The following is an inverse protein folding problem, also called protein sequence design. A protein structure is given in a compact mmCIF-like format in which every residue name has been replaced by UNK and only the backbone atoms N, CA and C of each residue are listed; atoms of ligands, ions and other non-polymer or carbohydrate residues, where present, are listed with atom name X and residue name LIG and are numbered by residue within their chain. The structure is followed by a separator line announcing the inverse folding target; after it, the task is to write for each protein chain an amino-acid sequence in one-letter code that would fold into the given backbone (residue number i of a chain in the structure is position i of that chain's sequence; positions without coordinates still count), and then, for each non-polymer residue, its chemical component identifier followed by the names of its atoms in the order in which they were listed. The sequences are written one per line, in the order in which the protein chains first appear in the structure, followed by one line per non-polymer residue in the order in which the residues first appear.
data_IF_267276738638
#
_entry.id   IF_267276738638
#
_cell.length_a   1.000
_cell.length_b   1.000
_cell.length_c   1.000
_cell.angle_alpha   90.00
_cell.angle_beta   90.00
_cell.angle_gamma   90.00
#
_symmetry.space_group_name_H-M   'P 1'
#
loop_
_entity.id
_entity.type
_entity.pdbx_description
1 polymer ?
#
# COMPACT_ATOMS: atom_id res chain seq x y z
N UNK A 1 -67.33 3.51 -7.72
CA UNK A 1 -67.29 5.53 -7.04
C UNK A 1 -66.05 5.72 -6.13
N UNK A 2 -65.16 5.77 -6.35
CA UNK A 2 -64.18 6.78 -5.46
C UNK A 2 -63.35 7.89 -6.35
N UNK A 3 -63.27 9.45 -5.34
CA UNK A 3 -62.89 10.34 -6.19
C UNK A 3 -61.45 10.76 -5.75
N UNK A 4 -60.76 11.12 -6.77
CA UNK A 4 -59.96 11.63 -6.99
C UNK A 4 -59.06 12.78 -5.78
N UNK A 5 -58.42 13.14 -5.38
CA UNK A 5 -58.51 14.18 -4.49
C UNK A 5 -57.29 14.70 -5.47
N UNK A 6 -57.54 16.11 -6.01
CA UNK A 6 -56.68 16.92 -6.56
C UNK A 6 -54.69 17.34 -6.49
N UNK A 7 -54.19 17.18 -7.54
CA UNK A 7 -52.86 17.41 -8.03
C UNK A 7 -53.18 18.84 -7.80
N UNK A 8 -51.93 19.98 -7.60
CA UNK A 8 -51.69 21.30 -7.82
C UNK A 8 -51.55 22.10 -9.34
N UNK A 9 -52.38 22.96 -9.90
CA UNK A 9 -52.27 23.03 -11.39
C UNK A 9 -50.58 23.59 -11.58
N UNK A 10 -49.66 23.57 -10.88
CA UNK A 10 -48.54 25.30 -11.70
C UNK A 10 -47.49 24.16 -12.15
N UNK A 11 -47.15 22.67 -11.93
CA UNK A 11 -46.03 22.04 -12.20
C UNK A 11 -46.28 20.95 -12.95
N UNK A 12 -45.21 20.63 -14.60
CA UNK A 12 -45.34 19.43 -14.91
C UNK A 12 -43.94 19.47 -15.14
N UNK A 13 -43.37 17.95 -15.02
CA UNK A 13 -42.24 17.30 -14.35
C UNK A 13 -42.28 16.42 -15.93
N UNK A 14 -41.24 16.72 -16.28
CA UNK A 14 -40.66 17.00 -18.02
C UNK A 14 -38.98 16.01 -17.37
N UNK A 15 -38.56 14.64 -17.23
CA UNK A 15 -37.33 14.09 -17.09
C UNK A 15 -36.08 14.79 -16.10
N UNK A 16 -36.20 14.42 -14.85
CA UNK A 16 -35.39 14.00 -14.23
C UNK A 16 -34.67 15.85 -14.01
N UNK A 17 -34.56 16.63 -14.70
CA UNK A 17 -33.92 17.78 -13.69
C UNK A 17 -34.21 19.47 -14.04
N UNK A 18 -35.50 19.57 -14.50
CA UNK A 18 -36.43 20.96 -14.97
C UNK A 18 -37.52 20.78 -14.75
N UNK A 19 -38.28 22.04 -13.73
CA UNK A 19 -39.45 22.20 -13.87
C UNK A 19 -39.74 23.21 -14.34
N UNK A 20 -41.22 23.26 -15.17
CA UNK A 20 -41.03 24.73 -15.98
C UNK A 20 -42.79 25.03 -15.96
N UNK A 21 -43.16 25.95 -15.88
CA UNK A 21 -44.41 26.52 -15.67
C UNK A 21 -44.80 26.22 -16.74
N UNK A 22 -46.64 25.79 -16.22
CA UNK A 22 -47.69 25.35 -17.67
C UNK A 22 -47.49 27.09 -18.50
N UNK A 23 -47.86 26.75 -20.03
CA UNK A 23 -47.73 27.63 -21.23
C UNK A 23 -49.46 28.16 -20.54
N UNK A 24 -49.37 29.23 -20.00
CA UNK A 24 -50.66 30.26 -20.05
C UNK A 24 -50.93 30.63 -19.12
N UNK A 25 -50.08 30.30 -17.51
CA UNK A 25 -49.82 30.84 -16.52
C UNK A 25 -48.86 31.90 -16.61
N UNK A 26 -49.62 33.01 -15.94
CA UNK A 26 -48.53 34.34 -15.38
C UNK A 26 -48.10 33.76 -14.46
N UNK A 27 -46.83 34.53 -13.90
CA UNK A 27 -45.26 34.18 -13.26
C UNK A 27 -46.50 34.35 -11.95
N UNK A 28 -46.83 35.66 -11.73
CA UNK A 28 -47.54 36.15 -10.64
C UNK A 28 -49.06 35.35 -10.21
N UNK A 29 -49.55 34.60 -10.84
CA UNK A 29 -50.80 33.86 -10.22
C UNK A 29 -50.40 32.57 -9.48
N UNK A 30 -49.10 31.42 -9.75
CA UNK A 30 -48.68 30.87 -8.58
C UNK A 30 -47.95 31.58 -7.79
N UNK A 31 -48.68 31.68 -6.40
CA UNK A 31 -47.98 32.48 -5.70
C UNK A 31 -46.74 32.09 -4.78
N UNK A 32 -45.64 32.26 -5.76
CA UNK A 32 -43.78 31.67 -5.79
C UNK A 32 -43.75 32.88 -4.88
N UNK A 33 -43.99 33.49 -3.47
CA UNK A 33 -43.79 34.43 -3.06
C UNK A 33 -42.12 34.25 -3.08
N UNK A 34 -41.88 35.45 -3.64
CA UNK A 34 -40.34 35.86 -4.16
C UNK A 34 -39.48 35.93 -2.75
N UNK A 35 -38.52 34.91 -2.18
CA UNK A 35 -38.32 34.76 -1.06
C UNK A 35 -37.21 35.93 -0.87
N UNK A 36 -37.51 36.11 0.82
CA UNK A 36 -36.30 37.59 0.82
C UNK A 36 -35.40 36.78 1.77
N UNK A 37 -34.17 37.12 1.45
CA UNK A 37 -33.01 37.13 2.52
C UNK A 37 -31.96 38.02 2.95
N UNK A 38 -31.51 38.02 3.79
CA UNK A 38 -30.09 39.06 4.45
C UNK A 38 -29.33 38.29 3.44
N UNK A 39 -28.74 40.15 2.74
CA UNK A 39 -27.51 40.02 2.01
C UNK A 39 -26.49 40.65 2.96
N UNK A 40 -25.57 40.18 2.96
CA UNK A 40 -24.03 40.85 3.26
C UNK A 40 -22.50 40.09 3.01
N UNK A 41 -22.17 41.05 2.29
CA UNK A 41 -20.27 40.30 2.17
C UNK A 41 -19.59 41.87 2.64
N UNK A 42 -18.55 41.12 3.45
CA UNK A 42 -17.86 41.74 4.59
C UNK A 42 -16.78 42.36 3.37
N UNK A 43 -16.66 42.33 2.05
CA UNK A 43 -15.99 43.12 1.07
C UNK A 43 -16.28 44.61 0.86
N UNK A 44 -17.61 44.99 1.28
CA UNK A 44 -18.58 46.45 1.07
C UNK A 44 -17.91 46.96 2.02
N UNK A 45 -17.68 48.49 1.81
CA UNK A 45 -17.39 49.60 2.73
C UNK A 45 -18.28 50.04 3.63
N UNK A 46 -19.58 49.74 3.49
CA UNK A 46 -20.69 50.27 4.34
C UNK A 46 -21.37 49.06 4.53
N UNK A 47 -21.76 48.32 5.74
CA UNK A 47 -22.42 47.27 5.73
C UNK A 47 -23.66 47.37 6.27
N UNK A 48 -24.85 47.77 5.42
CA UNK A 48 -26.01 47.19 5.78
C UNK A 48 -26.98 46.09 5.63
N UNK A 49 -27.38 45.43 6.76
CA UNK A 49 -28.18 44.18 6.65
C UNK A 49 -29.10 44.27 5.76
N UNK A 50 -29.26 44.34 4.57
CA UNK A 50 -30.39 44.56 3.60
C UNK A 50 -30.98 43.23 3.08
N UNK A 51 -31.98 43.25 3.32
CA UNK A 51 -33.36 42.38 3.10
C UNK A 51 -33.33 42.75 1.34
N UNK A 52 -32.84 41.47 0.77
CA UNK A 52 -33.13 41.24 -0.66
C UNK A 52 -33.99 40.42 -1.01
N UNK A 53 -34.55 40.51 -2.59
CA UNK A 53 -35.23 39.76 -2.72
C UNK A 53 -34.68 38.74 -3.89
N UNK A 54 -34.68 37.67 -3.77
CA UNK A 54 -34.42 36.61 -4.04
C UNK A 54 -34.59 35.67 -5.65
N UNK A 55 -33.75 34.87 -6.81
CA UNK A 55 -34.39 35.03 -7.92
C UNK A 55 -35.16 33.85 -7.75
N UNK A 56 -36.12 33.38 -8.92
CA UNK A 56 -36.94 32.50 -8.84
C UNK A 56 -36.65 31.03 -8.18
N UNK A 57 -35.36 30.48 -8.34
CA UNK A 57 -35.00 29.27 -8.37
C UNK A 57 -33.76 29.17 -7.38
N UNK A 58 -33.37 30.65 -6.28
CA UNK A 58 -33.30 30.58 -5.22
C UNK A 58 -34.14 30.66 -3.98
N UNK A 59 -34.23 29.13 -3.70
CA UNK A 59 -35.52 29.06 -2.39
C UNK A 59 -34.79 28.56 -1.03
N UNK A 60 -33.60 29.32 -0.69
CA UNK A 60 -33.06 29.35 0.93
C UNK A 60 -32.30 30.72 0.83
N UNK A 61 -32.41 30.92 2.03
CA UNK A 61 -31.36 31.57 2.49
C UNK A 61 -29.97 31.12 3.08
N UNK A 62 -29.00 31.63 3.25
CA UNK A 62 -27.90 31.12 3.57
C UNK A 62 -26.86 32.05 4.35
N UNK A 63 -26.60 31.75 5.69
CA UNK A 63 -25.16 32.03 6.18
C UNK A 63 -23.96 31.38 6.19
N UNK A 64 -22.72 32.24 6.03
CA UNK A 64 -21.50 31.77 6.20
C UNK A 64 -20.48 32.15 6.96
N UNK A 65 -19.92 31.47 7.98
CA UNK A 65 -18.94 32.09 8.53
C UNK A 65 -17.75 31.24 8.25
N UNK A 66 -16.94 31.72 7.88
CA UNK A 66 -15.46 30.88 8.05
C UNK A 66 -14.50 31.82 8.42
N UNK A 67 -13.76 31.42 9.77
CA UNK A 67 -12.52 31.88 10.41
C UNK A 67 -11.54 31.14 10.31
N UNK A 68 -10.11 31.23 9.59
CA UNK A 68 -8.90 30.28 9.87
C UNK A 68 -7.74 31.35 10.45
N UNK A 69 -6.68 30.51 10.91
CA UNK A 69 -5.49 31.10 10.96
C UNK A 69 -4.53 30.02 10.06
N UNK A 70 -3.29 30.89 9.86
CA UNK A 70 -2.28 30.41 9.04
C UNK A 70 -1.04 30.29 9.69
N UNK A 71 -0.57 29.32 10.12
CA UNK A 71 0.54 29.49 11.24
C UNK A 71 1.88 30.25 10.50
N UNK A 72 2.36 29.44 9.05
CA UNK A 72 3.45 30.30 8.12
C UNK A 72 3.40 31.75 7.90
N UNK A 73 2.05 32.18 8.00
CA UNK A 73 2.37 33.81 7.87
C UNK A 73 1.60 34.60 9.13
N UNK A 74 1.41 33.85 10.15
CA UNK A 74 1.05 34.48 11.50
C UNK A 74 -0.27 35.54 11.76
N UNK A 75 -1.07 35.02 10.20
CA UNK A 75 -2.36 35.43 9.80
C UNK A 75 -3.57 34.96 10.42
N UNK A 76 -4.64 35.67 11.00
CA UNK A 76 -5.96 35.21 10.98
C UNK A 76 -6.78 35.69 9.86
N UNK A 77 -7.72 35.19 9.18
CA UNK A 77 -8.37 35.33 8.48
C UNK A 77 -10.21 35.01 9.08
N UNK A 78 -11.24 36.34 8.92
CA UNK A 78 -12.59 35.92 9.01
C UNK A 78 -13.31 36.11 7.61
N UNK A 79 -14.32 35.60 7.27
CA UNK A 79 -15.58 36.07 6.42
C UNK A 79 -16.72 35.31 6.84
N UNK A 80 -17.64 36.71 6.78
CA UNK A 80 -19.22 36.41 6.87
C UNK A 80 -19.60 36.68 5.68
N UNK A 81 -20.31 35.81 4.98
CA UNK A 81 -21.49 35.72 3.89
C UNK A 81 -23.24 35.71 4.19
N UNK A 82 -23.88 36.69 3.86
CA UNK A 82 -25.44 36.04 4.04
C UNK A 82 -26.17 36.55 2.52
N UNK A 83 -26.88 35.48 2.01
CA UNK A 83 -27.72 35.94 0.96
C UNK A 83 -28.43 34.48 0.05
N UNK A 84 -28.81 34.67 -1.09
CA UNK A 84 -29.89 33.72 -1.16
C UNK A 84 -29.42 32.64 -2.22
N UNK A 85 -29.76 31.48 -1.80
CA UNK A 85 -29.00 29.79 -1.89
C UNK A 85 -30.09 29.21 -2.88
N UNK A 86 -29.76 28.36 -4.03
CA UNK A 86 -30.11 26.99 -4.45
C UNK A 86 -30.04 25.97 -3.72
N UNK A 87 -31.15 25.24 -4.19
CA UNK A 87 -31.03 24.44 -3.64
C UNK A 87 -29.90 22.90 -3.30
N UNK A 88 -29.20 23.47 -4.24
CA UNK A 88 -27.77 22.43 -4.15
C UNK A 88 -26.58 22.83 -3.65
N UNK A 89 -26.84 24.46 -3.00
CA UNK A 89 -26.11 25.09 -2.23
C UNK A 89 -26.35 24.59 -0.26
N UNK A 90 -27.81 24.77 -0.64
CA UNK A 90 -28.51 24.18 0.66
C UNK A 90 -29.57 23.15 1.16
N UNK A 91 -28.72 21.79 0.88
CA UNK A 91 -29.18 20.41 0.31
C UNK A 91 -30.23 20.01 1.82
N UNK A 92 -30.10 20.50 3.06
CA UNK A 92 -30.91 20.76 3.94
C UNK A 92 -30.90 21.85 4.44
N UNK A 93 -32.12 22.17 5.23
CA UNK A 93 -32.09 23.49 6.20
C UNK A 93 -31.41 23.48 7.64
N UNK A 94 -30.70 23.85 8.36
CA UNK A 94 -30.18 23.80 9.45
C UNK A 94 -28.46 24.50 9.90
N UNK A 95 -27.63 23.36 10.25
CA UNK A 95 -26.69 24.07 10.75
C UNK A 95 -25.54 23.24 10.17
N UNK A 96 -24.30 23.42 9.64
CA UNK A 96 -23.74 22.91 8.75
C UNK A 96 -22.13 23.14 9.27
N UNK A 97 -21.31 22.98 10.36
CA UNK A 97 -20.17 23.27 10.70
C UNK A 97 -19.11 21.88 10.43
N UNK A 98 -17.85 22.69 10.54
CA UNK A 98 -16.32 21.74 10.14
C UNK A 98 -15.41 22.50 10.55
N UNK A 99 -14.18 21.57 10.76
CA UNK A 99 -13.08 21.99 10.87
C UNK A 99 -11.89 21.03 10.03
N UNK A 100 -11.35 21.96 9.69
CA UNK A 100 -9.54 21.11 9.15
C UNK A 100 -8.80 22.15 9.04
N UNK A 101 -7.73 21.19 9.87
CA UNK A 101 -6.42 21.95 9.61
C UNK A 101 -5.66 20.78 8.97
N UNK A 102 -4.87 21.72 8.22
CA UNK A 102 -4.06 21.19 7.30
C UNK A 102 -2.15 21.20 7.39
N UNK A 103 -1.82 21.35 8.68
CA UNK A 103 -0.66 21.41 9.14
C UNK A 103 -0.30 23.35 9.02
N UNK A 104 -0.22 23.79 8.32
CA UNK A 104 0.02 25.14 7.75
C UNK A 104 -1.11 26.58 8.14
N UNK A 105 -2.08 25.79 8.44
CA UNK A 105 -3.52 26.21 8.94
C UNK A 105 -4.33 25.78 9.25
N UNK A 106 -5.25 26.38 10.34
CA UNK A 106 -6.81 25.58 10.74
C UNK A 106 -7.71 26.51 10.62
N UNK A 107 -8.69 26.08 9.60
CA UNK A 107 -10.15 26.57 9.33
C UNK A 107 -11.32 25.75 9.94
N UNK A 108 -12.01 26.78 10.27
CA UNK A 108 -13.69 26.59 10.83
C UNK A 108 -14.39 27.16 9.77
N UNK A 109 -15.54 26.05 9.40
CA UNK A 109 -16.53 26.59 8.60
C UNK A 109 -17.99 26.43 9.44
N UNK A 110 -18.90 27.74 9.81
CA UNK A 110 -20.56 27.68 9.89
C UNK A 110 -20.99 27.81 8.83
N UNK A 111 -21.71 27.06 8.04
CA UNK A 111 -22.99 26.99 6.98
C UNK A 111 -24.06 27.01 7.98
N UNK A 112 -24.89 27.57 7.65
CA UNK A 112 -26.51 27.33 7.92
C UNK A 112 -27.56 28.28 6.87
N UNK A 113 -28.07 27.25 6.55
CA UNK A 113 -29.30 27.31 5.32
C UNK A 113 -31.05 27.25 6.21
N UNK A 114 -31.52 27.80 5.65
CA UNK A 114 -32.86 27.95 6.48
C UNK A 114 -33.82 28.71 5.23
N UNK A 115 -35.35 28.37 5.37
CA UNK A 115 -36.29 28.26 4.18
C UNK A 115 -37.63 29.39 4.64
N UNK A 116 -37.36 30.07 5.30
CA UNK A 116 -38.53 31.30 5.66
C UNK A 116 -38.19 32.51 5.20
N UNK A 117 -38.65 33.46 5.10
CA UNK A 117 -38.16 34.89 4.71
C UNK A 117 -37.15 35.47 5.87
N UNK A 118 -35.98 35.98 5.40
CA UNK A 118 -34.89 36.86 6.15
C UNK A 118 -34.55 35.70 7.36
N UNK A 119 -34.50 34.33 7.36
CA UNK A 119 -34.38 33.48 8.34
C UNK A 119 -32.88 33.41 8.84
N UNK A 120 -31.88 33.82 7.81
CA UNK A 120 -30.31 34.56 8.18
C UNK A 120 -30.08 35.55 8.67
N UNK A 121 -30.90 36.05 9.60
CA UNK A 121 -30.81 37.08 10.23
C UNK A 121 -29.59 36.98 11.49
N UNK A 122 -29.44 36.01 11.85
CA UNK A 122 -28.46 35.61 13.05
C UNK A 122 -26.79 35.68 12.80
N UNK A 123 -26.12 36.13 13.11
CA UNK A 123 -24.64 35.80 12.96
C UNK A 123 -24.02 34.41 13.33
N UNK A 124 -23.99 33.82 12.47
CA UNK A 124 -23.28 32.41 12.80
C UNK A 124 -21.97 32.48 13.43
N UNK A 125 -22.11 32.02 14.72
CA UNK A 125 -20.91 32.15 15.95
C UNK A 125 -20.67 30.78 15.97
N UNK A 126 -19.08 31.13 15.65
CA UNK A 126 -18.27 29.74 15.80
C UNK A 126 -18.20 29.00 17.03
N UNK A 127 -18.38 28.14 17.54
CA UNK A 127 -17.68 27.60 18.77
C UNK A 127 -16.52 27.34 19.31
N UNK A 128 -15.84 28.03 20.38
CA UNK A 128 -14.42 27.84 20.66
C UNK A 128 -14.17 26.50 20.41
N UNK A 129 -12.71 26.26 19.88
CA UNK A 129 -12.36 24.50 19.80
C UNK A 129 -12.02 24.04 21.06
N UNK A 130 -12.29 23.08 21.19
CA UNK A 130 -11.73 22.30 22.98
C UNK A 130 -10.43 21.79 22.13
N UNK A 131 -9.60 21.63 23.02
CA UNK A 131 -7.98 21.04 23.05
C UNK A 131 -8.54 19.10 22.51
N UNK A 132 -8.00 19.10 21.74
CA UNK A 132 -7.99 17.39 21.42
C UNK A 132 -6.81 16.63 21.59
N UNK A 133 -6.59 15.24 21.65
CA UNK A 133 -4.84 14.87 21.66
C UNK A 133 -4.54 13.83 20.73
N UNK A 134 -5.69 13.78 20.01
CA UNK A 134 -5.20 13.05 18.57
C UNK A 134 -3.97 13.63 17.60
N UNK A 135 -2.79 12.76 17.59
CA UNK A 135 -1.60 12.99 16.19
C UNK A 135 -2.10 12.55 15.14
N UNK A 136 -2.47 13.70 14.53
CA UNK A 136 -2.38 13.11 12.73
C UNK A 136 -1.10 13.87 11.78
N UNK A 137 -0.70 13.55 10.66
CA UNK A 137 0.47 14.39 9.71
C UNK A 137 -0.22 15.03 8.86
N UNK A 138 0.06 15.70 8.81
CA UNK A 138 -0.44 17.10 7.90
C UNK A 138 1.15 17.83 6.72
N UNK A 139 0.52 18.59 6.20
CA UNK A 139 1.65 19.40 4.74
C UNK A 139 1.50 20.73 5.42
N UNK A 140 3.00 20.85 5.48
CA UNK A 140 3.69 22.39 5.38
C UNK A 140 4.39 21.97 4.05
N UNK A 141 4.94 20.76 3.86
CA UNK A 141 5.76 20.70 2.45
C UNK A 141 5.12 19.83 1.50
N UNK A 142 5.40 19.47 0.61
CA UNK A 142 5.11 18.50 -0.30
C UNK A 142 5.42 16.55 0.49
N UNK A 143 6.08 16.51 1.49
CA UNK A 143 6.19 15.50 2.41
C UNK A 143 5.18 15.27 3.06
N UNK A 144 4.29 15.91 3.32
CA UNK A 144 3.50 15.88 4.60
C UNK A 144 3.73 15.22 5.85
N UNK A 145 4.65 15.10 6.19
CA UNK A 145 5.63 14.67 7.77
C UNK A 145 4.76 15.37 8.47
N UNK A 146 4.46 16.82 8.73
CA UNK A 146 4.32 17.05 9.97
C UNK A 146 3.18 16.98 10.70
N UNK A 147 3.92 17.25 12.11
CA UNK A 147 2.90 16.87 13.22
C UNK A 147 1.73 17.81 13.90
N UNK A 148 0.53 17.27 13.80
CA UNK A 148 -0.27 18.18 13.88
C UNK A 148 -1.26 17.15 14.80
N UNK A 149 -1.82 18.19 15.87
CA UNK A 149 -2.41 17.93 16.77
C UNK A 149 -4.22 18.57 16.79
N UNK A 150 -5.17 17.19 16.46
CA UNK A 150 -6.37 17.77 15.85
C UNK A 150 -7.35 18.16 17.98
N UNK A 151 -7.75 18.69 17.39
CA UNK A 151 -9.03 19.33 18.46
C UNK A 151 -10.03 18.23 18.31
N UNK A 152 -10.83 18.17 20.10
CA UNK A 152 -12.29 17.11 20.32
C UNK A 152 -12.65 17.30 18.84
N UNK A 153 -13.11 15.78 18.51
CA UNK A 153 -13.95 16.14 17.68
C UNK A 153 -13.41 15.56 15.92
N UNK A 154 -12.49 15.73 16.30
CA UNK A 154 -11.83 15.84 14.38
C UNK A 154 -11.12 14.32 14.29
N UNK A 155 -10.35 13.82 13.23
CA UNK A 155 -10.50 12.92 13.40
C UNK A 155 -9.24 13.29 11.84
N UNK A 156 -8.31 12.25 11.89
CA UNK A 156 -7.02 12.22 10.92
C UNK A 156 -7.19 11.99 9.19
N UNK A 157 -6.94 12.99 8.46
CA UNK A 157 -7.78 12.45 6.96
C UNK A 157 -6.76 12.62 6.09
N UNK A 158 -6.86 11.71 5.00
CA UNK A 158 -5.94 12.13 3.79
C UNK A 158 -7.04 12.49 2.73
N UNK A 159 -6.91 13.33 1.31
CA UNK A 159 -7.34 13.17 0.51
C UNK A 159 -6.28 13.53 -0.82
N UNK A 160 -6.97 13.43 -2.29
CA UNK A 160 -5.67 14.22 -3.54
C UNK A 160 -7.32 15.60 -3.82
N UNK A 161 -6.37 16.36 -4.52
CA UNK A 161 -6.95 17.50 -4.26
C UNK A 161 -6.64 18.28 -6.05
N UNK A 162 -6.96 18.24 -7.10
CA UNK A 162 -6.50 18.99 -8.19
C UNK A 162 -6.68 20.22 -8.17
N UNK A 163 -6.32 21.12 -8.29
CA UNK A 163 -5.89 22.20 -8.32
C UNK A 163 -5.27 23.05 -9.42
N UNK A 164 -6.21 24.02 -10.47
CA UNK A 164 -5.14 24.50 -11.63
C UNK A 164 -4.62 23.29 -12.93
N UNK A 165 -5.33 22.08 -12.81
CA UNK A 165 -4.62 21.07 -13.38
C UNK A 165 -3.30 20.12 -12.69
N UNK A 166 -3.14 20.32 -11.67
CA UNK A 166 -1.85 19.93 -10.82
C UNK A 166 -2.85 19.10 -9.33
N UNK A 167 -1.99 18.08 -9.43
CA UNK A 167 -2.43 17.10 -8.27
C UNK A 167 -1.83 17.17 -7.07
N UNK A 168 -2.31 17.93 -5.86
CA UNK A 168 -2.08 17.97 -4.36
C UNK A 168 -2.27 17.08 -3.55
N UNK A 169 -1.40 16.27 -2.56
CA UNK A 169 -1.77 15.63 -1.68
C UNK A 169 -2.14 16.79 -0.87
N UNK A 170 -3.17 16.44 0.55
CA UNK A 170 -3.68 17.07 1.34
C UNK A 170 -3.88 16.47 2.62
N UNK A 171 -3.12 16.57 3.75
CA UNK A 171 -3.38 15.43 5.07
C UNK A 171 -3.87 16.47 6.47
N UNK A 172 -4.14 15.89 7.36
CA UNK A 172 -4.06 16.61 8.35
C UNK A 172 -5.55 16.09 9.44
N UNK A 173 -6.15 17.01 10.10
CA UNK A 173 -7.19 16.87 10.74
C UNK A 173 -8.56 17.60 10.03
N UNK A 174 -9.64 16.43 10.66
CA UNK A 174 -11.15 17.40 9.70
C UNK A 174 -12.05 16.45 10.34
N UNK A 175 -13.17 17.63 10.67
CA UNK A 175 -14.11 17.14 11.49
C UNK A 175 -15.10 15.97 11.13
N UNK A 176 -15.52 15.16 12.33
CA UNK A 176 -16.02 13.55 11.70
C UNK A 176 -17.53 13.88 10.93
N UNK A 177 -17.75 14.91 11.00
CA UNK A 177 -19.05 15.07 9.82
C UNK A 177 -18.65 15.44 8.46
N UNK A 178 -17.75 16.35 8.32
CA UNK A 178 -17.12 16.38 6.91
C UNK A 178 -16.43 15.31 6.48
N UNK A 179 -15.42 14.36 7.43
CA UNK A 179 -15.14 13.40 6.87
C UNK A 179 -16.24 12.10 6.32
N UNK A 180 -17.24 12.00 6.83
CA UNK A 180 -18.23 10.78 6.16
C UNK A 180 -19.00 11.22 4.82
N UNK A 181 -18.24 12.53 4.44
CA UNK A 181 -19.36 13.21 3.59
C UNK A 181 -18.59 13.03 2.38
N UNK A 182 -19.36 12.30 1.12
CA UNK A 182 -19.05 12.49 -0.58
C UNK A 182 -18.32 13.86 -0.94
N UNK A 183 -18.64 14.97 -0.57
CA UNK A 183 -18.31 16.10 -1.18
C UNK A 183 -18.02 17.14 0.37
N UNK A 184 -17.14 17.12 0.52
CA UNK A 184 -16.34 17.93 2.04
C UNK A 184 -16.61 19.44 1.23
N UNK A 185 -17.10 20.42 2.20
CA UNK A 185 -17.20 21.75 2.09
C UNK A 185 -15.93 22.77 2.09
N UNK A 186 -14.67 21.68 2.65
CA UNK A 186 -13.36 21.98 2.28
C UNK A 186 -12.21 21.48 1.15
N UNK A 187 -13.06 20.50 0.48
CA UNK A 187 -12.71 20.01 -0.84
C UNK A 187 -13.50 19.59 -1.83
N UNK A 188 -14.23 20.98 -2.31
CA UNK A 188 -14.85 20.96 -3.79
C UNK A 188 -14.22 20.12 -4.64
N UNK A 189 -15.26 19.07 -5.17
CA UNK A 189 -14.55 18.66 -6.05
C UNK A 189 -13.46 17.34 -6.11
N UNK A 190 -12.97 17.65 -4.78
CA UNK A 190 -12.04 16.13 -4.81
C UNK A 190 -12.04 14.75 -4.71
N UNK A 191 -11.27 14.00 -4.67
CA UNK A 191 -11.61 12.82 -4.34
C UNK A 191 -12.02 12.60 -2.86
N UNK A 192 -12.60 11.35 -2.74
CA UNK A 192 -13.45 11.02 -1.44
C UNK A 192 -12.33 11.31 -0.42
N UNK A 193 -12.67 12.02 0.91
CA UNK A 193 -11.75 12.06 1.91
C UNK A 193 -11.74 10.66 2.51
N UNK A 194 -10.52 10.40 3.11
CA UNK A 194 -10.63 8.83 3.83
C UNK A 194 -10.03 9.43 4.88
N UNK A 195 -10.71 9.00 6.20
CA UNK A 195 -9.95 9.30 7.60
C UNK A 195 -9.95 8.03 8.20
N UNK A 196 -9.13 8.44 9.74
CA UNK A 196 -9.09 7.26 10.66
C UNK A 196 -8.97 8.09 12.01
N UNK A 197 -8.52 7.30 12.97
CA UNK A 197 -8.98 7.63 14.09
C UNK A 197 -8.46 7.10 15.23
N UNK A 198 -7.15 6.81 15.22
CA UNK A 198 -5.64 6.46 15.15
C UNK A 198 -4.44 7.44 15.34
N UNK A 199 -3.79 7.94 16.39
CA UNK A 199 -2.63 9.00 16.10
C UNK A 199 -1.90 8.36 14.81
N UNK A 200 -1.44 9.25 14.16
CA UNK A 200 -0.62 8.70 12.88
C UNK A 200 -1.19 8.07 11.69
N UNK A 201 -2.46 8.06 12.17
CA UNK A 201 -2.71 6.93 10.75
C UNK A 201 -3.10 7.59 9.62
N UNK A 202 -2.64 8.49 9.56
CA UNK A 202 -2.60 9.42 8.33
C UNK A 202 -1.65 9.37 7.58
N UNK A 203 -0.42 8.35 7.36
CA UNK A 203 1.09 8.53 7.40
C UNK A 203 1.15 8.63 5.71
N UNK A 204 1.68 9.38 5.15
CA UNK A 204 1.57 9.27 3.76
C UNK A 204 2.49 8.13 3.32
N UNK A 205 2.13 6.91 2.57
CA UNK A 205 2.48 6.41 2.23
C UNK A 205 4.36 6.74 1.53
N UNK A 206 5.38 6.58 2.21
CA UNK A 206 6.51 7.04 1.25
C UNK A 206 6.66 6.22 0.40
N UNK A 207 6.26 6.84 -0.82
CA UNK A 207 6.87 6.27 -2.30
C UNK A 207 8.09 5.44 -2.24
N UNK A 208 8.24 4.55 -2.06
CA UNK A 208 9.63 4.03 -2.14
C UNK A 208 10.39 3.80 -2.89
N UNK A 209 12.02 4.78 -2.45
CA UNK A 209 12.85 5.00 -3.25
C UNK A 209 13.96 3.41 -3.68
N UNK A 210 14.38 3.12 -4.60
CA UNK A 210 15.06 1.95 -4.44
C UNK A 210 16.64 2.52 -4.91
N UNK A 211 17.45 1.80 -4.90
CA UNK A 211 18.68 2.18 -5.56
C UNK A 211 18.93 1.35 -7.42
N UNK A 212 19.36 1.85 -7.92
CA UNK A 212 19.15 1.00 -9.74
C UNK A 212 20.98 1.73 -10.18
N UNK A 213 21.02 0.40 -10.70
CA UNK A 213 22.23 0.59 -11.28
C UNK A 213 22.54 1.56 -12.70
N UNK A 214 23.61 2.50 -12.54
CA UNK A 214 23.65 3.19 -13.61
C UNK A 214 24.43 2.88 -14.80
N UNK A 215 25.63 1.69 -14.75
CA UNK A 215 26.33 1.36 -15.31
C UNK A 215 26.11 -0.42 -15.10
N UNK A 216 26.83 -1.05 -16.26
CA UNK A 216 26.49 -2.77 -16.21
C UNK A 216 27.49 -3.56 -15.17
N UNK A 217 28.43 -2.79 -14.51
CA UNK A 217 29.13 -3.30 -13.09
C UNK A 217 28.63 -2.84 -12.07
N UNK A 218 27.46 -2.19 -11.96
CA UNK A 218 26.55 -1.74 -10.59
C UNK A 218 28.07 -1.00 -9.55
N UNK A 219 28.63 -0.30 -10.53
CA UNK A 219 29.54 0.49 -9.96
C UNK A 219 29.40 1.98 -8.96
N UNK A 220 28.41 2.54 -10.08
CA UNK A 220 27.52 3.41 -10.00
C UNK A 220 26.06 3.49 -9.92
N UNK A 221 25.26 4.32 -9.02
CA UNK A 221 23.61 3.85 -8.32
C UNK A 221 23.07 5.59 -8.39
N UNK A 222 21.75 5.26 -8.74
CA UNK A 222 21.17 6.60 -8.35
C UNK A 222 19.86 5.90 -7.62
N UNK A 223 18.92 6.74 -6.64
CA UNK A 223 17.90 6.28 -5.71
C UNK A 223 16.24 6.75 -6.81
N UNK A 224 16.05 5.37 -6.90
CA UNK A 224 14.91 5.80 -8.19
C UNK A 224 13.12 5.60 -7.38
N UNK A 225 12.22 6.41 -7.71
CA UNK A 225 11.22 6.20 -6.93
C UNK A 225 10.14 4.94 -7.84
N UNK A 226 9.79 4.22 -7.11
CA UNK A 226 9.54 2.49 -7.29
C UNK A 226 7.44 2.98 -6.95
N UNK A 227 6.82 2.39 -7.96
CA UNK A 227 5.50 1.91 -8.07
C UNK A 227 5.02 0.90 -7.12
N UNK A 228 5.88 0.19 -7.14
CA UNK A 228 5.72 -1.00 -6.42
C UNK A 228 5.93 -1.13 -4.87
N UNK A 229 5.79 -2.09 -3.85
CA UNK A 229 5.82 -2.30 -2.85
C UNK A 229 7.37 -2.40 -2.27
N UNK A 230 8.27 -3.01 -3.20
CA UNK A 230 9.60 -3.69 -3.14
C UNK A 230 10.89 -3.19 -3.95
N UNK A 231 11.83 -3.10 -3.10
CA UNK A 231 13.33 -3.01 -4.08
C UNK A 231 14.09 -4.83 -4.14
N UNK A 232 14.37 -4.76 -5.26
CA UNK A 232 14.82 -6.05 -5.83
C UNK A 232 16.20 -5.69 -6.08
N UNK A 233 17.06 -6.40 -5.76
CA UNK A 233 18.31 -7.07 -6.27
C UNK A 233 18.69 -8.34 -6.64
N UNK A 234 19.80 -8.38 -7.50
CA UNK A 234 20.38 -9.82 -8.07
C UNK A 234 21.81 -10.09 -8.05
N UNK A 235 22.43 -10.48 -7.72
CA UNK A 235 23.76 -10.74 -8.19
C UNK A 235 24.06 -12.20 -9.01
N UNK A 236 24.81 -12.38 -9.96
CA UNK A 236 24.72 -13.32 -11.08
C UNK A 236 26.38 -13.85 -11.20
N UNK A 237 27.00 -15.06 -10.73
CA UNK A 237 28.46 -15.14 -11.06
C UNK A 237 28.49 -16.58 -11.71
N UNK A 238 28.87 -16.87 -12.75
CA UNK A 238 29.19 -18.07 -13.56
C UNK A 238 30.58 -18.40 -14.08
N UNK A 239 30.93 -19.66 -13.91
CA UNK A 239 32.08 -19.92 -14.86
C UNK A 239 31.85 -21.13 -15.75
N UNK A 240 32.07 -21.04 -16.52
CA UNK A 240 32.25 -22.10 -17.28
C UNK A 240 33.56 -22.44 -18.04
N UNK A 241 34.46 -23.81 -18.94
CA UNK A 241 35.37 -23.88 -19.64
C UNK A 241 36.17 -23.06 -20.17
N UNK A 242 35.09 -21.84 -20.93
CA UNK A 242 35.86 -20.76 -21.93
C UNK A 242 35.38 -19.69 -21.54
N UNK A 243 34.42 -19.25 -20.45
CA UNK A 243 33.95 -18.08 -20.40
C UNK A 243 32.94 -17.56 -18.74
N UNK A 244 33.69 -16.58 -18.46
CA UNK A 244 32.88 -16.21 -16.83
C UNK A 244 31.91 -14.83 -17.17
N UNK A 245 31.38 -15.08 -15.94
CA UNK A 245 29.98 -14.05 -16.14
C UNK A 245 29.87 -13.36 -14.62
N UNK A 246 30.23 -12.24 -15.07
CA UNK A 246 29.51 -11.31 -13.67
C UNK A 246 28.99 -9.93 -13.76
N UNK A 247 27.57 -10.34 -13.27
CA UNK A 247 26.61 -9.33 -13.57
C UNK A 247 25.79 -8.80 -11.75
N UNK A 248 25.64 -7.69 -11.68
CA UNK A 248 24.51 -7.06 -10.59
C UNK A 248 23.61 -6.64 -10.78
N UNK A 249 22.21 -6.31 -10.45
CA UNK A 249 21.33 -5.34 -10.47
C UNK A 249 20.59 -5.28 -9.30
N UNK A 250 19.99 -3.86 -9.62
CA UNK A 250 19.79 -3.05 -8.62
C UNK A 250 18.57 -2.18 -9.19
N UNK A 251 16.97 -2.32 -8.67
CA UNK A 251 15.99 -1.52 -9.29
C UNK A 251 14.70 -1.99 -8.19
N UNK A 252 13.57 -1.72 -9.12
CA UNK A 252 12.09 -1.88 -8.40
C UNK A 252 11.80 -2.95 -8.42
N UNK A 253 11.36 -4.27 -7.48
CA UNK A 253 10.72 -5.31 -7.98
C UNK A 253 9.55 -5.07 -8.01
N UNK A 254 9.29 -5.85 -9.33
CA UNK A 254 8.06 -6.38 -9.89
C UNK A 254 6.92 -7.08 -8.83
N UNK A 255 5.87 -7.43 -8.70
CA UNK A 255 5.16 -8.59 -8.15
C UNK A 255 5.50 -9.79 -8.15
N UNK A 256 5.61 -10.16 -9.22
CA UNK A 256 5.76 -11.39 -9.76
C UNK A 256 7.63 -11.80 -9.84
N UNK A 257 8.65 -11.28 -9.29
CA UNK A 257 9.93 -11.25 -8.97
C UNK A 257 9.79 -11.20 -7.22
N UNK A 258 9.01 -9.64 -6.36
CA UNK A 258 9.23 -10.11 -5.00
C UNK A 258 7.96 -10.32 -4.33
N UNK A 259 7.29 -11.38 -4.05
CA UNK A 259 6.37 -11.59 -3.33
C UNK A 259 6.07 -11.41 -1.78
N UNK A 260 7.72 -11.41 -0.88
CA UNK A 260 7.87 -11.00 0.06
C UNK A 260 9.38 -10.88 -0.20
N UNK A 261 9.72 -9.95 1.39
CA UNK A 261 10.72 -9.69 1.67
C UNK A 261 11.82 -10.83 2.11
N UNK A 262 13.33 -11.22 1.76
CA UNK A 262 13.88 -11.77 1.71
C UNK A 262 14.92 -12.37 0.95
N UNK A 263 16.06 -12.81 1.11
CA UNK A 263 17.39 -13.58 -0.13
C UNK A 263 17.25 -14.93 -0.73
N UNK A 264 16.95 -15.21 -1.78
CA UNK A 264 17.35 -16.43 -2.06
C UNK A 264 18.52 -16.70 -2.63
N UNK A 265 19.11 -17.61 -2.24
CA UNK A 265 20.34 -18.24 -3.00
C UNK A 265 20.40 -19.04 -4.07
N UNK A 266 20.87 -19.53 -4.97
CA UNK A 266 20.70 -20.89 -6.22
C UNK A 266 21.78 -20.72 -6.69
N UNK A 267 22.45 -22.09 -6.21
CA UNK A 267 24.30 -22.27 -6.60
C UNK A 267 24.68 -23.76 -6.96
N UNK A 268 25.29 -23.79 -7.58
CA UNK A 268 25.70 -25.41 -7.53
C UNK A 268 27.87 -25.08 -8.52
N UNK A 269 28.30 -26.14 -8.21
CA UNK A 269 29.62 -26.28 -8.69
C UNK A 269 29.88 -27.50 -8.95
N UNK A 270 30.09 -27.85 -10.20
CA UNK A 270 31.10 -29.22 -10.30
C UNK A 270 31.85 -29.00 -12.07
N UNK A 271 32.59 -29.46 -11.72
CA UNK A 271 33.93 -29.77 -12.98
C UNK A 271 34.63 -28.66 -12.84
N UNK A 272 34.74 -27.94 -13.96
CA UNK A 272 35.04 -26.24 -14.14
C UNK A 272 33.67 -25.45 -14.06
N UNK A 273 32.77 -25.87 -13.90
CA UNK A 273 31.37 -25.09 -13.80
C UNK A 273 31.38 -24.53 -12.90
N UNK A 274 30.74 -23.50 -12.33
CA UNK A 274 30.08 -23.17 -11.31
C UNK A 274 29.09 -21.80 -11.68
N UNK A 275 28.25 -22.23 -10.81
CA UNK A 275 26.86 -21.06 -10.92
C UNK A 275 26.51 -20.72 -9.68
N UNK A 276 26.30 -19.36 -9.60
CA UNK A 276 25.93 -18.23 -8.48
C UNK A 276 24.67 -17.83 -8.87
N UNK A 277 23.45 -17.39 -7.88
CA UNK A 277 22.67 -16.20 -8.10
C UNK A 277 21.92 -16.39 -6.81
N UNK A 278 21.74 -14.85 -6.35
CA UNK A 278 21.51 -14.25 -5.26
C UNK A 278 20.01 -13.10 -5.52
N UNK A 279 19.06 -13.45 -5.05
CA UNK A 279 18.00 -12.79 -5.69
C UNK A 279 17.89 -11.96 -3.92
N UNK A 280 17.49 -10.85 -4.13
CA UNK A 280 17.08 -9.96 -2.64
C UNK A 280 15.78 -9.40 -2.65
N UNK A 281 14.82 -9.58 -2.05
CA UNK A 281 13.82 -8.77 -2.15
C UNK A 281 13.69 -7.55 -0.51
N UNK A 282 13.43 -6.35 -0.69
CA UNK A 282 13.30 -5.41 0.63
C UNK A 282 12.37 -4.68 0.43
N UNK A 283 11.61 -3.98 1.28
CA UNK A 283 10.68 -3.46 1.41
C UNK A 283 10.61 -1.96 2.27
N UNK A 284 12.14 -1.36 2.48
CA UNK A 284 12.41 -0.22 3.25
C UNK A 284 13.59 0.56 2.00
N UNK A 285 13.15 2.01 1.74
CA UNK A 285 13.81 2.47 0.76
C UNK A 285 15.60 2.66 0.82
N UNK A 286 16.30 2.41 -0.65
CA UNK A 286 17.31 2.19 -0.65
C UNK A 286 17.67 0.62 0.34
N UNK A 287 16.62 -0.41 0.44
CA UNK A 287 17.22 -1.24 0.85
C UNK A 287 18.47 -2.22 0.29
N UNK A 288 17.75 -2.44 -1.14
CA UNK A 288 18.82 -3.40 -1.87
C UNK A 288 20.40 -2.22 -2.20
N UNK A 289 21.07 -1.95 -1.94
CA UNK A 289 22.30 -1.90 -1.87
C UNK A 289 23.16 -2.71 -1.54
N UNK A 290 24.16 -2.68 -2.94
CA UNK A 290 24.86 -4.01 -3.41
C UNK A 290 25.33 -4.95 -2.50
N UNK A 291 25.37 -5.93 -1.69
CA UNK A 291 26.48 -6.84 -1.14
C UNK A 291 27.13 -7.36 -2.24
N UNK A 292 28.12 -6.80 -2.71
CA UNK A 292 28.85 -7.08 -3.50
C UNK A 292 30.02 -8.27 -3.13
N UNK A 293 30.19 -8.91 -2.00
CA UNK A 293 30.58 -10.19 -1.55
C UNK A 293 29.89 -11.51 -2.33
N UNK A 294 30.93 -11.51 -3.13
CA UNK A 294 30.90 -13.32 -3.74
C UNK A 294 31.22 -14.38 -2.59
N UNK A 295 30.38 -15.47 -2.69
CA UNK A 295 30.02 -16.16 -1.42
C UNK A 295 31.29 -16.48 -0.35
N UNK A 296 32.55 -16.49 0.52
CA UNK A 296 33.63 -16.99 0.64
C UNK A 296 33.68 -18.78 0.49
N UNK A 297 34.86 -18.94 0.17
CA UNK A 297 35.18 -20.42 -0.12
C UNK A 297 34.98 -20.97 1.25
N UNK A 298 33.99 -21.67 1.75
CA UNK A 298 33.68 -23.18 2.50
C UNK A 298 34.99 -23.92 2.92
N UNK A 299 34.06 -24.86 3.83
CA UNK A 299 35.91 -25.92 4.28
C UNK A 299 34.65 -27.60 3.74
N UNK A 300 33.91 -27.21 2.91
CA UNK A 300 33.37 -28.31 2.41
C UNK A 300 33.87 -29.11 1.11
N UNK A 301 34.36 -30.22 1.31
CA UNK A 301 35.28 -31.04 0.37
C UNK A 301 33.93 -32.06 -0.56
N UNK A 302 33.13 -31.82 -1.90
CA UNK A 302 32.90 -33.16 -2.23
C UNK A 302 33.40 -33.55 -3.37
N UNK A 303 33.23 -34.73 -3.66
CA UNK A 303 33.23 -35.37 -5.09
C UNK A 303 32.73 -34.65 -6.10
N UNK A 304 33.22 -34.71 -7.19
CA UNK A 304 32.94 -33.52 -8.73
C UNK A 304 33.36 -34.39 -10.06
N UNK A 305 32.30 -34.17 -10.88
CA UNK A 305 32.77 -35.07 -11.99
C UNK A 305 33.25 -33.84 -13.25
N UNK A 306 33.96 -34.56 -14.01
CA UNK A 306 35.32 -34.05 -14.72
C UNK A 306 34.20 -33.24 -16.39
N UNK A 307 33.90 -32.44 -16.41
CA UNK A 307 33.14 -32.47 -17.82
C UNK A 307 33.37 -32.62 -19.05
N UNK A 308 32.92 -33.75 -19.17
CA UNK A 308 33.54 -34.76 -20.33
C UNK A 308 33.72 -35.70 -20.08
N UNK A 309 34.16 -36.41 -19.24
CA UNK A 309 34.83 -37.91 -18.93
C UNK A 309 33.67 -38.16 -18.14
N UNK A 310 32.94 -37.22 -17.39
CA UNK A 310 32.14 -38.09 -16.36
C UNK A 310 33.12 -38.49 -15.25
N UNK A 311 33.66 -38.42 -15.34
CA UNK A 311 35.11 -39.33 -14.23
C UNK A 311 34.79 -38.21 -12.61
N UNK A 312 33.89 -38.95 -11.91
CA UNK A 312 33.52 -38.64 -10.19
C UNK A 312 34.58 -38.43 -9.49
N UNK A 313 36.01 -38.76 -10.05
CA UNK A 313 37.14 -38.78 -8.79
C UNK A 313 37.34 -37.60 -8.47
N UNK A 314 37.50 -36.60 -9.45
CA UNK A 314 37.66 -34.73 -8.49
C UNK A 314 37.37 -34.77 -7.63
N UNK A 315 37.92 -33.56 -6.68
CA UNK A 315 37.36 -32.68 -5.42
C UNK A 315 37.41 -31.18 -6.10
N UNK A 316 35.91 -31.07 -4.77
CA UNK A 316 35.83 -29.34 -5.12
C UNK A 316 35.42 -28.97 -4.07
N UNK A 317 35.86 -27.50 -3.89
CA UNK A 317 35.76 -26.81 -2.27
C UNK A 317 34.31 -25.93 -2.66
N UNK A 318 33.43 -26.74 -1.80
CA UNK A 318 32.31 -25.47 -1.37
C UNK A 318 32.09 -24.42 -1.52
N UNK A 319 31.39 -23.37 -1.66
CA UNK A 319 31.11 -22.02 -0.83
C UNK A 319 30.28 -22.38 0.48
N UNK A 320 30.64 -21.30 1.40
CA UNK A 320 30.01 -21.85 2.72
C UNK A 320 28.02 -21.50 2.13
N UNK A 321 27.65 -22.70 3.11
CA UNK A 321 25.91 -23.25 3.15
C UNK A 321 25.62 -23.83 1.71
N UNK A 322 26.74 -24.38 1.42
CA UNK A 322 26.66 -25.43 0.21
C UNK A 322 26.79 -26.70 0.85
N UNK A 323 25.78 -27.91 0.09
CA UNK A 323 26.06 -29.16 0.15
C UNK A 323 26.69 -29.68 -1.04
N UNK A 324 27.41 -31.35 -0.42
CA UNK A 324 27.79 -32.06 -1.95
C UNK A 324 26.29 -32.95 -2.58
N UNK A 325 26.08 -32.66 -3.44
CA UNK A 325 25.25 -33.46 -3.89
C UNK A 325 25.49 -34.54 -5.32
N UNK A 326 24.76 -35.44 -5.71
CA UNK A 326 25.09 -36.55 -6.57
C UNK A 326 23.73 -36.41 -7.24
N UNK A 327 23.70 -36.67 -8.30
CA UNK A 327 22.66 -37.30 -9.32
C UNK A 327 22.29 -38.11 -10.58
N UNK A 328 21.71 -38.91 -11.26
CA UNK A 328 22.01 -39.65 -12.53
C UNK A 328 20.79 -39.14 -13.52
N UNK A 329 22.01 -38.25 -14.28
CA UNK A 329 20.84 -37.26 -15.63
C UNK A 329 20.57 -38.29 -16.70
N UNK A 330 19.04 -38.25 -17.21
CA UNK A 330 18.65 -38.86 -18.28
C UNK A 330 19.85 -39.70 -19.38
N UNK A 331 20.73 -39.60 -19.25
CA UNK A 331 21.76 -40.31 -20.16
C UNK A 331 22.48 -41.65 -19.02
N UNK A 332 21.88 -41.68 -17.83
CA UNK A 332 22.62 -42.69 -16.72
C UNK A 332 24.24 -42.31 -17.08
N UNK A 333 23.98 -40.93 -16.95
CA UNK A 333 25.59 -39.98 -16.37
C UNK A 333 25.48 -39.48 -15.24
N UNK A 334 26.33 -40.13 -14.06
CA UNK A 334 26.55 -39.43 -12.74
C UNK A 334 26.88 -38.03 -12.50
N UNK A 335 26.35 -37.14 -11.80
CA UNK A 335 26.74 -36.10 -11.78
C UNK A 335 27.45 -35.37 -10.27
N UNK A 336 28.02 -35.34 -9.63
CA UNK A 336 28.85 -35.38 -8.55
C UNK A 336 29.15 -33.66 -8.16
N UNK A 337 28.82 -32.80 -6.88
CA UNK A 337 29.22 -31.55 -6.76
C UNK A 337 28.79 -31.01 -5.84
N UNK A 338 28.60 -29.79 -5.56
CA UNK A 338 28.77 -28.83 -4.65
C UNK A 338 27.00 -28.21 -4.99
N UNK A 339 26.52 -28.05 -4.65
CA UNK A 339 24.78 -27.50 -4.64
C UNK A 339 23.95 -26.82 -3.57
N UNK A 340 23.06 -25.65 -3.50
CA UNK A 340 22.67 -24.71 -2.71
C UNK A 340 21.86 -25.40 -2.17
N UNK A 341 21.51 -25.61 -0.37
CA UNK A 341 20.34 -26.39 0.34
C UNK A 341 18.77 -25.98 -0.41
N UNK A 342 18.77 -24.65 -0.83
CA UNK A 342 17.34 -24.48 -1.58
C UNK A 342 17.19 -25.01 -3.46
N UNK A 343 18.50 -25.76 -4.00
CA UNK A 343 18.51 -26.00 -5.13
C UNK A 343 18.26 -27.62 -5.09
N UNK A 344 18.66 -27.80 -3.90
CA UNK A 344 19.04 -29.56 -2.75
C UNK A 344 17.45 -30.13 -2.86
N UNK A 345 16.62 -29.17 -2.27
CA UNK A 345 15.48 -29.57 -1.95
C UNK A 345 14.45 -29.23 -2.36
N UNK A 346 14.10 -28.67 -3.25
CA UNK A 346 13.53 -27.74 -4.37
C UNK A 346 13.45 -28.76 -5.07
N UNK A 347 12.54 -29.57 -5.85
CA UNK A 347 12.25 -30.42 -7.03
C UNK A 347 12.04 -29.91 -8.16
N UNK A 348 11.31 -29.45 -8.04
CA UNK A 348 11.02 -28.01 -9.31
C UNK A 348 12.39 -27.41 -9.49
N UNK A 349 13.18 -26.78 -9.25
CA UNK A 349 14.49 -26.14 -9.44
C UNK A 349 15.32 -27.44 -9.59
N UNK A 350 15.25 -28.62 -9.15
CA UNK A 350 16.38 -29.55 -9.40
C UNK A 350 16.34 -30.17 -10.67
N UNK A 351 15.02 -29.82 -11.06
CA UNK A 351 14.41 -30.30 -12.48
C UNK A 351 15.08 -29.45 -13.49
N UNK A 352 14.91 -28.13 -13.21
CA UNK A 352 15.11 -26.77 -13.96
C UNK A 352 16.46 -27.14 -14.50
N UNK A 353 17.45 -27.28 -13.39
CA UNK A 353 18.91 -27.02 -13.83
C UNK A 353 19.43 -28.74 -14.07
N UNK A 354 18.73 -29.71 -13.50
CA UNK A 354 19.66 -30.97 -13.62
C UNK A 354 18.67 -32.11 -14.56
N UNK A 355 17.54 -32.03 -14.88
CA UNK A 355 15.80 -32.75 -14.97
C UNK A 355 16.25 -33.82 -13.97
N UNK A 356 16.27 -33.63 -13.26
CA UNK A 356 16.16 -34.92 -11.89
C UNK A 356 16.20 -34.22 -10.40
N UNK A 357 15.96 -35.02 -9.77
CA UNK A 357 16.27 -35.15 -8.37
C UNK A 357 17.50 -35.21 -7.84
N UNK A 358 18.09 -34.35 -6.75
CA UNK A 358 19.46 -34.23 -6.03
C UNK A 358 19.39 -35.30 -4.85
N UNK A 359 20.41 -35.80 -4.44
CA UNK A 359 20.58 -36.52 -3.64
C UNK A 359 21.84 -35.60 -2.43
N UNK A 360 21.73 -35.39 -1.39
CA UNK A 360 22.56 -34.11 -1.00
C UNK A 360 22.80 -34.63 0.54
N UNK A 361 24.04 -34.03 0.52
CA UNK A 361 24.65 -34.60 2.23
C UNK A 361 25.54 -33.53 2.66
N UNK A 362 25.83 -33.21 3.38
CA UNK A 362 26.22 -31.94 4.57
C UNK A 362 28.14 -32.32 4.82
N UNK A 363 28.41 -33.88 5.28
CA UNK A 363 29.79 -34.25 5.56
C UNK A 363 30.67 -34.05 3.71
N UNK A 364 31.76 -34.18 4.45
CA UNK A 364 33.01 -34.13 3.05
C UNK A 364 33.26 -35.72 2.71
N UNK A 365 33.08 -35.28 1.36
CA UNK A 365 33.10 -36.20 0.47
C UNK A 365 31.95 -37.37 0.05
N UNK A 366 30.80 -36.83 1.19
CA UNK A 366 29.33 -38.12 1.21
C UNK A 366 29.14 -38.54 0.13
N UNK A 367 29.38 -37.69 -0.77
CA UNK A 367 28.69 -37.88 -2.45
C UNK A 367 29.60 -39.27 -3.10
N UNK A 368 30.38 -39.45 -2.21
CA UNK A 368 31.46 -40.91 -2.83
C UNK A 368 31.21 -41.69 -3.50
N UNK A 369 31.21 -42.71 -4.22
CA UNK A 369 31.00 -43.94 -4.62
C UNK A 369 30.74 -44.68 -3.08
N UNK A 370 29.83 -45.68 -3.41
CA UNK A 370 29.76 -46.76 -1.79
C UNK A 370 31.06 -47.58 -2.06
N UNK A 371 31.61 -47.17 -0.99
CA UNK A 371 32.53 -48.54 -0.58
C UNK A 371 31.83 -49.48 -0.39
N UNK A 372 31.19 -50.24 -0.80
CA UNK A 372 31.16 -51.78 -0.51
C UNK A 372 32.72 -52.72 -0.07
N UNK A 373 32.45 -52.18 1.26
CA UNK A 373 33.06 -53.10 2.27
C UNK A 373 33.03 -54.71 1.44
N UNK A 374 34.41 -55.46 1.62
CA UNK A 374 34.30 -56.77 0.86
C UNK A 374 33.65 -57.36 2.34
N UNK A 375 32.33 -58.31 2.05
CA UNK A 375 31.90 -59.23 2.85
C UNK A 375 33.17 -60.08 2.98
N UNK A 376 33.84 -60.25 3.82
CA UNK A 376 34.94 -60.98 4.38
C UNK A 376 34.14 -62.04 4.99
N UNK A 377 33.08 -62.99 4.39
CA UNK A 377 33.07 -64.14 4.71
C UNK A 377 33.86 -65.21 5.21
N UNK A 378 34.74 -64.62 6.24
CA UNK A 378 35.47 -65.62 7.13
C UNK A 378 35.58 -64.80 8.70
N UNK A 379 35.02 -66.40 9.86
CA UNK A 379 35.14 -66.08 11.10
C UNK A 379 34.33 -65.02 11.95
N UNK A 380 32.73 -66.01 12.37
CA UNK A 380 32.64 -66.31 13.41
C UNK A 380 31.70 -67.63 13.72
N UNK A 381 32.48 -68.93 13.55
CA UNK A 381 31.72 -69.80 14.22
C UNK A 381 30.92 -69.50 15.48
N UNK A 382 30.16 -69.04 16.08
CA UNK A 382 29.82 -69.02 17.24
C UNK A 382 28.37 -68.98 17.46
N UNK A 383 27.71 -70.26 17.52
CA UNK A 383 26.50 -70.70 18.14
C UNK A 383 25.51 -69.66 18.98
N UNK A 384 24.94 -68.62 19.06
CA UNK A 384 23.70 -68.98 19.94
C UNK A 384 22.20 -68.40 19.17
N UNK A 385 21.42 -69.16 19.33
CA UNK A 385 20.02 -68.08 18.89
C UNK A 385 19.75 -67.23 19.82
N UNK A 386 18.71 -66.49 19.26
CA UNK A 386 17.29 -66.12 19.66
C UNK A 386 16.85 -64.90 18.56
N UNK A 387 15.59 -66.32 18.21
CA UNK A 387 14.30 -65.79 18.00
C UNK A 387 13.98 -63.86 17.68
N UNK A 388 13.12 -64.11 16.58
CA UNK A 388 12.68 -62.43 16.68
C UNK A 388 11.25 -62.86 17.28
N UNK A 389 10.51 -61.72 17.38
CA UNK A 389 8.76 -61.78 17.00
C UNK A 389 8.54 -59.66 16.51
N UNK A 390 7.76 -60.63 15.30
CA UNK A 390 6.88 -59.74 14.47
C UNK A 390 5.67 -58.94 15.53
N UNK A 391 5.49 -57.15 15.24
CA UNK A 391 4.01 -57.16 15.35
C UNK A 391 3.15 -57.58 16.36
N UNK A 392 2.59 -56.58 17.07
CA UNK A 392 1.43 -56.45 17.05
C UNK A 392 0.29 -55.15 18.20
N UNK A 393 -0.75 -54.80 17.07
CA UNK A 393 -1.50 -53.41 17.27
C UNK A 393 -2.07 -53.26 18.54
N UNK A 394 -2.18 -52.50 19.35
CA UNK A 394 -3.59 -51.87 20.01
C UNK A 394 -4.23 -50.89 20.41
N UNK A 395 -5.23 -50.53 19.46
CA UNK A 395 -6.27 -49.19 19.78
C UNK A 395 -6.99 -49.23 21.03
N UNK A 396 -7.06 -48.11 21.14
CA UNK A 396 -8.38 -47.43 22.55
C UNK A 396 -7.65 -46.68 22.75
N UNK A 397 -8.37 -45.46 23.17
CA UNK A 397 -9.53 -44.92 23.21
C UNK A 397 -9.78 -42.95 23.63
N UNK A 398 -9.96 -41.82 22.92
CA UNK A 398 -11.15 -41.23 22.83
C UNK A 398 -11.86 -41.20 24.21
N UNK A 399 -12.06 -39.87 24.08
CA UNK A 399 -12.95 -38.43 24.17
C UNK A 399 -12.77 -38.43 25.81
N UNK A 400 -13.02 -36.92 26.21
CA UNK A 400 -14.17 -36.03 26.66
C UNK A 400 -13.54 -34.42 26.06
N UNK A 401 -14.60 -33.87 25.29
CA UNK A 401 -15.40 -33.20 25.43
C UNK A 401 -16.02 -32.73 26.80
N UNK A 402 -16.49 -30.99 25.98
CA UNK A 402 -17.71 -30.30 26.25
C UNK A 402 -17.45 -28.74 27.05
N UNK A 403 -17.77 -28.14 26.71
CA UNK A 403 -16.66 -26.74 27.04
C UNK A 403 -17.57 -25.61 26.04
#
# INVERSE_FOLDING_TARGET
MHTWHHQSPCLVLERRTRLRVEPGIQEEQCGFGLRSCVHFAQSDLFPEHTSVNCSSWMTHCVSYASYGFNSSLSLSYSSIYKGCAALDQCLFTGIDQGSVNYGTGHRFLNKQCCDTDNCNTANSSIPAPSAGSLQCYGCDSSECTTNVTCLSGESCFQTTQNLYGSQYSAYGCISENQCNRNNSLFFPGSNPVTCCNTSHCNKPDKTLQCLKCTDESCSSQTSVTCSSSYCYSYHYASSYSTSTYNYTYNGCGESWRCSAAGSKVTSYIYGSTSYYYNTTCCNTSDCNAPNLSAPSTGSLQCYSCDPGSYDCTSKVTCRDQELCFQTNNTSSKTIHGCVSESLCFDYYQSQRYFNEPLSCCNTSLCNGPEITLPTDDSIFSGSEQMVAPALLLSLLLLLCSHG
#
